data_IF_636517502131
#
_entry.id   IF_636517502131
#
_cell.length_a   1.000
_cell.length_b   1.000
_cell.length_c   1.000
_cell.angle_alpha   90.00
_cell.angle_beta   90.00
_cell.angle_gamma   90.00
#
_symmetry.space_group_name_H-M   'P 1'
#
loop_
_entity.id
_entity.type
_entity.pdbx_description
1 polymer ?
#
# COMPACT_ATOMS: atom_id res chain seq x y z
N UNK A 1 14.22 -9.14 1.36
CA UNK A 1 14.05 -9.28 0.14
C UNK A 1 13.29 -10.69 -0.55
N UNK A 2 13.84 -11.97 0.31
CA UNK A 2 12.80 -12.82 -0.45
C UNK A 2 10.82 -12.51 -0.19
N UNK A 3 11.45 -12.19 1.37
CA UNK A 3 9.66 -12.32 2.46
C UNK A 3 8.94 -11.16 1.62
N UNK A 4 9.28 -9.99 1.30
CA UNK A 4 8.69 -8.92 0.82
C UNK A 4 8.04 -9.00 -0.55
N UNK A 5 8.75 -10.05 -1.62
CA UNK A 5 8.52 -10.37 -2.70
C UNK A 5 7.31 -11.20 -2.69
N UNK A 6 7.51 -12.34 -1.62
CA UNK A 6 6.66 -13.55 -0.98
C UNK A 6 5.02 -12.91 -0.93
N UNK A 7 5.26 -11.48 -0.18
CA UNK A 7 4.14 -10.64 0.65
C UNK A 7 3.46 -9.73 -0.86
N UNK A 8 4.05 -9.53 -1.74
CA UNK A 8 3.70 -9.04 -3.38
C UNK A 8 3.14 -10.37 -3.86
N UNK A 9 3.76 -11.22 -4.38
CA UNK A 9 2.85 -12.15 -4.41
C UNK A 9 1.56 -13.00 -4.36
N UNK A 10 1.55 -13.14 -3.04
CA UNK A 10 0.40 -13.11 -2.25
C UNK A 10 -0.50 -11.88 -2.54
N UNK A 11 -0.50 -10.72 -2.13
CA UNK A 11 -1.31 -9.40 -2.71
C UNK A 11 -1.97 -9.82 -3.93
N UNK A 12 -0.92 -9.95 -4.83
CA UNK A 12 -1.22 -10.11 -6.27
C UNK A 12 -2.52 -11.59 -6.63
N UNK A 13 -2.34 -12.54 -6.27
CA UNK A 13 -2.94 -12.95 -6.13
C UNK A 13 -4.51 -13.19 -5.22
N UNK A 14 -4.70 -12.23 -4.07
CA UNK A 14 -5.78 -12.12 -3.76
C UNK A 14 -6.35 -10.60 -4.35
N UNK A 15 -5.96 -9.96 -5.14
CA UNK A 15 -6.28 -8.63 -5.94
C UNK A 15 -6.99 -9.42 -7.32
N UNK A 16 -6.42 -11.00 -7.79
CA UNK A 16 -7.36 -11.53 -8.69
C UNK A 16 -8.05 -12.43 -8.02
N UNK A 17 -8.46 -12.48 -6.76
CA UNK A 17 -9.66 -12.78 -6.39
C UNK A 17 -11.20 -11.67 -5.83
N UNK A 18 -10.51 -10.69 -5.31
CA UNK A 18 -11.44 -9.97 -4.61
C UNK A 18 -11.11 -8.49 -5.64
N UNK A 19 -12.37 -7.84 -6.32
CA UNK A 19 -12.06 -6.83 -7.01
C UNK A 19 -12.32 -5.77 -6.19
N UNK A 20 -13.07 -6.22 -5.18
CA UNK A 20 -12.73 -4.73 -4.03
C UNK A 20 -11.77 -3.98 -3.52
N UNK A 21 -10.48 -5.07 -3.65
CA UNK A 21 -9.39 -4.62 -3.80
C UNK A 21 -8.34 -3.93 -4.81
N UNK A 22 -9.55 -3.60 -5.79
CA UNK A 22 -8.91 -2.84 -6.79
C UNK A 22 -9.87 -1.83 -7.71
N UNK A 23 -11.14 -1.22 -6.68
CA UNK A 23 -12.09 -0.53 -7.08
C UNK A 23 -11.33 0.86 -6.64
N UNK A 24 -11.77 1.73 -7.35
CA UNK A 24 -11.55 3.15 -7.79
C UNK A 24 -12.62 3.91 -6.39
N UNK A 25 -11.42 4.38 -5.67
CA UNK A 25 -12.54 5.46 -4.30
C UNK A 25 -12.36 4.37 -3.09
N UNK A 26 -11.98 3.23 -3.00
CA UNK A 26 -11.88 2.57 -2.05
C UNK A 26 -10.86 2.26 -1.21
N UNK A 27 -9.21 3.16 -1.84
CA UNK A 27 -8.48 2.92 -1.54
C UNK A 27 -8.23 2.66 0.59
N UNK A 28 -9.10 3.65 0.90
CA UNK A 28 -9.08 3.77 2.53
C UNK A 28 -9.70 2.34 2.86
N UNK A 29 -10.43 1.52 2.48
CA UNK A 29 -10.69 0.25 2.62
C UNK A 29 -9.96 -1.12 2.24
N UNK A 30 -9.14 -0.74 1.31
CA UNK A 30 -8.74 -1.93 0.57
C UNK A 30 -7.05 -1.98 1.41
N UNK A 31 -6.61 -0.77 1.84
CA UNK A 31 -5.05 -0.77 2.20
C UNK A 31 -5.34 -1.23 3.94
N UNK A 32 -6.40 -1.55 4.52
CA UNK A 32 -6.71 -1.88 5.87
C UNK A 32 -7.00 -3.37 6.03
N UNK A 33 -7.56 -4.05 4.60
CA UNK A 33 -8.55 -5.19 4.24
C UNK A 33 -7.10 -5.97 3.77
N UNK A 34 -6.03 -5.63 2.92
CA UNK A 34 -5.02 -5.63 2.33
C UNK A 34 -3.93 -6.53 3.56
N UNK A 35 -3.66 -5.71 4.64
CA UNK A 35 -2.89 -5.49 5.91
C UNK A 35 -3.38 -6.56 6.88
N UNK A 36 -4.63 -6.67 7.25
CA UNK A 36 -5.31 -7.92 7.82
C UNK A 36 -4.63 -9.13 7.32
N UNK A 37 -4.57 -9.13 6.07
CA UNK A 37 -4.52 -10.02 5.36
C UNK A 37 -2.76 -10.69 5.14
N UNK A 38 -2.19 -9.60 5.27
CA UNK A 38 -0.40 -9.57 5.24
C UNK A 38 -0.46 -10.40 6.44
N UNK A 39 -0.48 -9.60 7.65
CA UNK A 39 -0.36 -9.98 8.81
C UNK A 39 -0.56 -11.31 9.80
N UNK A 40 -1.46 -11.83 8.79
CA UNK A 40 -1.59 -13.60 8.99
C UNK A 40 -0.59 -14.22 8.51
N UNK A 41 -0.03 -13.69 7.25
CA UNK A 41 0.86 -14.83 6.52
C UNK A 41 2.18 -14.18 6.90
N UNK A 42 2.74 -13.45 6.88
CA UNK A 42 3.69 -12.27 7.34
C UNK A 42 3.55 -11.73 8.65
N UNK A 43 3.76 -12.02 9.78
CA UNK A 43 3.67 -11.00 10.87
C UNK A 43 4.51 -10.48 11.47
N UNK A 44 5.94 -10.69 10.98
CA UNK A 44 6.87 -10.11 10.64
C UNK A 44 6.86 -8.97 9.96
N UNK A 45 6.29 -8.37 9.48
CA UNK A 45 6.59 -7.33 8.49
C UNK A 45 5.84 -6.34 9.40
N UNK A 46 6.02 -5.19 9.50
CA UNK A 46 6.04 -3.67 9.83
C UNK A 46 5.06 -3.03 9.11
N UNK A 47 4.01 -2.04 9.51
CA UNK A 47 3.71 -1.35 8.26
C UNK A 47 3.45 -0.08 8.39
N UNK A 48 3.36 0.88 7.88
CA UNK A 48 2.67 2.12 7.73
C UNK A 48 1.88 2.30 6.66
N UNK A 49 0.95 3.64 7.00
CA UNK A 49 -0.22 3.92 5.66
C UNK A 49 0.80 5.07 5.31
N UNK A 50 0.43 5.23 3.54
CA UNK A 50 0.71 6.49 3.27
C UNK A 50 -0.37 6.74 2.40
N UNK A 51 -0.16 8.62 2.91
CA UNK A 51 -1.37 9.47 2.66
C UNK A 51 -0.87 10.38 2.04
N UNK A 52 -1.69 10.29 0.66
CA UNK A 52 -1.91 11.82 -0.24
C UNK A 52 -2.46 12.81 0.08
N UNK A 53 -2.69 14.10 0.84
CA UNK A 53 -3.59 14.63 0.67
C UNK A 53 -3.77 15.96 -0.13
N UNK A 54 -4.59 16.30 -0.23
CA UNK A 54 -5.38 17.33 -0.92
C UNK A 54 -4.27 19.09 -0.06
N UNK A 55 -3.08 19.59 -1.68
CA UNK A 55 -2.75 20.24 -0.82
C UNK A 55 -3.13 21.84 -0.42
N UNK A 56 -4.27 21.94 -0.61
CA UNK A 56 -5.50 23.09 -0.06
C UNK A 56 -5.83 22.94 0.75
N UNK A 57 -6.80 22.03 1.12
CA UNK A 57 -7.56 21.69 2.40
C UNK A 57 -7.06 20.44 3.25
N UNK A 58 -5.88 19.79 3.27
CA UNK A 58 -5.32 18.89 3.74
C UNK A 58 -5.72 17.33 4.00
N UNK A 59 -7.24 17.60 2.94
CA UNK A 59 -8.10 16.11 3.09
C UNK A 59 -7.72 15.02 2.43
N UNK A 60 -7.67 13.71 2.96
CA UNK A 60 -7.22 12.83 2.53
C UNK A 60 -7.43 12.38 1.16
N UNK A 61 -6.92 11.87 -0.33
CA UNK A 61 -7.28 11.90 -1.13
C UNK A 61 -7.04 10.18 -2.05
N UNK A 62 -5.83 9.67 -1.16
CA UNK A 62 -5.24 8.55 -1.72
C UNK A 62 -4.57 7.99 -0.98
N UNK A 63 -4.90 6.85 -0.47
CA UNK A 63 -4.13 5.47 0.12
C UNK A 63 -2.92 4.53 -0.46
N UNK A 64 -2.12 4.02 0.27
CA UNK A 64 -1.22 3.21 -0.52
C UNK A 64 -0.40 2.44 0.98
N UNK A 65 -0.25 1.33 0.85
CA UNK A 65 0.63 0.75 2.12
C UNK A 65 2.06 0.33 2.03
N UNK A 66 2.49 1.02 3.07
CA UNK A 66 4.03 0.35 2.89
C UNK A 66 4.40 -0.33 4.25
N UNK A 67 4.98 -1.64 3.34
CA UNK A 67 5.06 -3.01 4.15
C UNK A 67 7.05 -2.46 4.40
N UNK A 68 7.71 -2.78 5.62
CA UNK A 68 8.73 -2.97 6.06
C UNK A 68 9.20 -4.89 6.39
N UNK A 69 10.40 -4.85 6.29
CA UNK A 69 11.12 -6.23 6.66
C UNK A 69 12.06 -6.16 8.20
N UNK A 70 12.56 -7.13 8.54
CA UNK A 70 13.31 -6.84 9.70
C UNK A 70 14.76 -6.28 9.81
N UNK A 71 15.46 -6.18 7.89
CA UNK A 71 16.36 -5.46 6.98
C UNK A 71 16.42 -3.94 6.90
N UNK A 72 14.90 -3.84 7.46
CA UNK A 72 14.76 -2.02 6.67
C UNK A 72 13.93 -2.10 5.04
N UNK A 73 14.16 -3.26 4.63
CA UNK A 73 13.36 -2.83 2.88
C UNK A 73 11.92 -2.62 2.90
N UNK A 74 11.97 -2.05 1.95
CA UNK A 74 10.94 -1.81 1.82
C UNK A 74 9.84 -1.62 1.03
N UNK A 75 8.56 -1.91 0.86
CA UNK A 75 7.62 -2.26 -0.27
C UNK A 75 6.68 -1.29 -0.50
N UNK A 76 5.99 -0.59 -1.78
CA UNK A 76 4.79 0.50 -1.70
C UNK A 76 3.81 -0.59 -2.13
N UNK A 77 2.38 -0.60 -1.72
CA UNK A 77 1.10 -1.73 -2.13
C UNK A 77 0.36 -0.56 -1.99
N UNK A 78 0.43 -0.45 -3.77
CA UNK A 78 -1.18 0.51 -4.01
C UNK A 78 -1.53 -0.22 -5.03
N UNK A 79 -2.93 -1.02 -4.63
CA UNK A 79 -3.66 -2.08 -5.35
C UNK A 79 -5.20 -1.08 -6.25
N UNK A 80 -5.41 -0.06 -5.60
CA UNK A 80 -6.64 1.30 -6.34
C UNK A 80 -5.40 1.94 -6.89
N UNK A 81 -5.91 2.37 -8.26
CA UNK A 81 -5.38 2.74 -8.86
C UNK A 81 -6.31 4.67 -8.71
N UNK A 82 -5.38 5.61 -8.83
CA UNK A 82 -5.77 7.10 -8.28
C UNK A 82 -5.17 7.63 -9.87
N UNK A 83 -5.74 9.00 -9.55
CA UNK A 83 -5.22 9.86 -10.90
C UNK A 83 -3.48 10.26 -10.92
N UNK A 84 -3.16 10.55 -9.53
CA UNK A 84 -1.75 10.39 -10.12
C UNK A 84 -0.55 9.24 -9.52
N UNK A 85 -2.00 8.45 -8.87
CA UNK A 85 -1.33 6.89 -8.17
C UNK A 85 -1.69 5.77 -9.34
N UNK A 86 -0.17 4.96 -9.80
CA UNK A 86 -0.71 3.59 -10.56
C UNK A 86 -1.12 2.39 -9.67
N UNK A 87 -0.73 1.52 -10.07
CA UNK A 87 -1.17 0.56 -9.52
C UNK A 87 0.01 0.03 -9.47
N UNK A 88 0.46 -0.81 -8.22
CA UNK A 88 2.15 -0.95 -7.86
C UNK A 88 2.16 -1.71 -6.90
N UNK A 89 2.90 -2.62 -7.02
CA UNK A 89 3.45 -3.35 -5.72
C UNK A 89 4.95 -3.64 -5.93
N UNK A 90 6.08 -3.39 -5.23
CA UNK A 90 7.36 -3.12 -5.02
C UNK A 90 8.34 -2.38 -4.56
N UNK A 91 9.43 -2.90 -4.80
CA UNK A 91 10.29 -1.58 -3.55
C UNK A 91 10.07 0.16 -3.60
N UNK A 92 10.17 0.34 -2.56
CA UNK A 92 10.08 1.85 -2.37
C UNK A 92 10.68 2.43 -3.62
N UNK A 93 12.37 2.40 -3.58
CA UNK A 93 13.31 2.55 -4.01
C UNK A 93 13.16 3.05 -5.74
N UNK A 94 12.52 2.01 -5.84
CA UNK A 94 11.66 1.87 -7.61
C UNK A 94 10.61 2.17 -8.32
N UNK A 95 9.46 2.49 -6.98
CA UNK A 95 8.46 3.38 -6.91
C UNK A 95 8.37 5.01 -7.89
N UNK A 96 7.11 4.90 -8.40
CA UNK A 96 6.80 5.80 -9.31
C UNK A 96 7.10 7.47 -8.87
N UNK A 97 7.26 7.93 -9.01
CA UNK A 97 8.08 9.57 -8.31
C UNK A 97 6.44 10.23 -7.22
N UNK A 98 5.20 9.94 -8.01
CA UNK A 98 3.86 9.88 -7.12
C UNK A 98 3.94 9.33 -5.79
N UNK A 99 4.76 8.83 -5.85
CA UNK A 99 4.47 8.08 -4.42
C UNK A 99 5.49 8.85 -2.99
N UNK A 100 6.44 9.38 -3.73
CA UNK A 100 7.61 10.61 -2.59
C UNK A 100 6.37 11.20 -2.34
N UNK A 101 5.31 11.71 -2.90
CA UNK A 101 4.20 12.50 -2.00
C UNK A 101 3.58 12.32 -1.28
N UNK A 102 3.34 11.19 -0.90
CA UNK A 102 2.70 10.74 0.43
C UNK A 102 3.76 10.64 1.21
N UNK A 103 2.73 10.50 2.42
CA UNK A 103 3.52 10.90 4.26
C UNK A 103 3.14 9.89 4.73
N UNK A 104 4.38 9.24 5.26
CA UNK A 104 3.60 7.69 6.16
C UNK A 104 2.50 8.30 7.24
N UNK A 105 1.46 7.29 7.81
CA UNK A 105 0.94 7.47 9.07
C UNK A 105 0.53 6.39 9.64
N UNK A 106 0.24 6.45 10.72
CA UNK A 106 -0.18 5.04 11.86
C UNK A 106 -1.02 4.80 12.20
N UNK A 107 -2.31 5.64 11.76
CA UNK A 107 -3.49 5.33 11.63
C UNK A 107 -4.49 5.95 10.52
N UNK A 108 -5.11 5.57 9.84
CA UNK A 108 -6.00 5.78 8.61
C UNK A 108 -6.96 7.10 9.14
N UNK A 109 -7.20 8.36 8.90
CA UNK A 109 -7.82 9.35 9.11
C UNK A 109 -9.06 9.21 8.47
#
# INVERSE_FOLDING_TARGET
MQRLELAAQFIRGKMLQDEKLETPGNCRYTVEALFQQIRVQFPDLSKHYLVYRHPQTGEPLHYSLLITDCHNQKYIINSVKAALFPQYLGPEETAPFSFQLMKPIDEII
#
